data_IF_764045273074
#
_entry.id   IF_764045273074
#
_cell.length_a   1.000
_cell.length_b   1.000
_cell.length_c   1.000
_cell.angle_alpha   90.00
_cell.angle_beta   90.00
_cell.angle_gamma   90.00
#
_symmetry.space_group_name_H-M   'P 1'
#
loop_
_entity.id
_entity.type
_entity.pdbx_description
1 polymer ?
#
# COMPACT_ATOMS: atom_id res chain seq x y z
N UNK A 1 -4.72 4.04 16.64
CA UNK A 1 -3.69 4.52 16.00
C UNK A 1 -2.86 3.74 15.53
N UNK A 2 -2.34 3.69 14.33
CA UNK A 2 -1.41 2.55 13.41
C UNK A 2 0.05 3.64 14.05
N UNK A 3 1.01 2.45 14.10
CA UNK A 3 2.26 3.09 14.14
C UNK A 3 3.08 2.12 13.35
N UNK A 4 4.25 2.80 12.72
CA UNK A 4 5.40 2.19 12.17
C UNK A 4 6.29 1.90 13.03
N UNK A 5 6.76 0.92 13.32
CA UNK A 5 7.86 0.56 14.31
C UNK A 5 9.35 0.64 14.01
N UNK A 6 10.07 1.80 13.86
CA UNK A 6 11.66 1.84 13.42
C UNK A 6 12.37 0.45 13.99
N UNK A 7 13.69 -0.26 13.52
CA UNK A 7 14.27 -0.92 14.25
C UNK A 7 14.88 -0.23 15.68
N UNK A 8 15.19 0.92 16.09
CA UNK A 8 15.15 1.25 16.73
C UNK A 8 14.18 2.14 17.96
N UNK A 9 13.07 1.65 17.95
CA UNK A 9 11.60 2.30 18.66
C UNK A 9 11.76 2.17 19.87
N UNK A 10 12.30 1.20 20.60
CA UNK A 10 12.33 1.15 21.91
C UNK A 10 13.18 2.41 22.55
N UNK A 11 14.47 2.86 21.71
CA UNK A 11 14.92 4.00 22.29
C UNK A 11 14.39 5.70 21.71
N UNK A 12 13.80 5.43 20.25
CA UNK A 12 13.16 6.91 19.92
C UNK A 12 11.82 6.87 19.47
N UNK A 13 11.13 6.01 19.58
CA UNK A 13 9.43 5.80 19.59
C UNK A 13 9.43 5.00 18.55
N UNK A 14 7.16 5.52 17.93
CA UNK A 14 7.16 4.88 17.12
C UNK A 14 7.02 6.40 15.65
N UNK A 15 6.84 5.77 14.31
CA UNK A 15 6.28 6.93 13.81
C UNK A 15 4.56 6.42 13.35
N UNK A 16 3.95 7.37 14.52
CA UNK A 16 2.44 7.13 14.33
C UNK A 16 2.05 7.97 12.86
N UNK A 17 0.93 7.34 12.28
CA UNK A 17 0.36 7.51 10.96
C UNK A 17 -0.30 8.88 10.75
N UNK A 18 -0.64 9.44 11.89
CA UNK A 18 -1.37 10.93 11.74
C UNK A 18 -0.07 11.87 11.40
N UNK A 19 0.96 11.55 12.14
CA UNK A 19 2.23 12.25 12.07
C UNK A 19 2.92 12.14 10.17
N UNK A 20 3.01 10.98 9.69
CA UNK A 20 3.50 11.02 8.34
C UNK A 20 2.39 11.83 7.62
N UNK A 21 0.73 11.80 7.86
CA UNK A 21 -0.40 12.32 7.10
C UNK A 21 0.06 13.46 7.32
N UNK A 22 0.54 14.41 8.43
CA UNK A 22 0.65 15.39 8.43
C UNK A 22 1.65 16.52 8.02
N UNK A 23 2.47 15.63 8.30
CA UNK A 23 4.39 16.26 8.34
C UNK A 23 4.79 15.91 7.05
N UNK A 24 3.74 14.70 6.12
CA UNK A 24 4.83 14.51 4.94
C UNK A 24 3.62 14.73 3.76
N UNK A 25 2.75 13.79 3.90
CA UNK A 25 1.77 13.77 2.78
C UNK A 25 1.07 15.11 2.58
N UNK A 26 0.14 15.76 3.34
CA UNK A 26 -0.40 17.27 3.12
C UNK A 26 0.54 18.20 2.75
N UNK A 27 1.62 17.78 2.53
CA UNK A 27 2.49 19.24 2.30
C UNK A 27 3.45 18.61 1.15
N UNK A 28 2.96 17.67 0.46
CA UNK A 28 2.90 17.42 -1.12
C UNK A 28 2.07 18.50 -1.77
N UNK A 29 3.12 18.89 -2.76
CA UNK A 29 2.50 20.12 -3.67
C UNK A 29 1.64 19.32 -4.82
N UNK A 30 0.30 20.04 -4.67
CA UNK A 30 -0.59 19.55 -5.35
C UNK A 30 -0.77 18.70 -6.95
N UNK A 31 0.64 19.03 -7.44
CA UNK A 31 0.86 17.85 -8.86
C UNK A 31 1.57 16.82 -8.57
N UNK A 32 2.08 17.09 -7.43
CA UNK A 32 2.43 15.81 -6.78
C UNK A 32 1.58 14.39 -7.03
N UNK A 33 2.43 13.25 -7.15
CA UNK A 33 1.84 12.04 -7.51
C UNK A 33 2.90 11.45 -6.29
N UNK A 34 2.48 10.60 -5.16
CA UNK A 34 3.01 9.93 -4.63
C UNK A 34 2.65 7.97 -4.29
N UNK A 35 3.27 7.27 -4.79
CA UNK A 35 3.07 6.01 -4.78
C UNK A 35 3.96 5.44 -3.45
N UNK A 36 2.82 4.31 -2.83
CA UNK A 36 3.28 3.86 -1.09
C UNK A 36 2.90 2.39 -1.61
N UNK A 37 3.98 1.67 -1.12
CA UNK A 37 4.11 -0.27 -0.77
C UNK A 37 3.78 0.11 0.72
N UNK A 38 3.64 -0.93 1.49
CA UNK A 38 3.47 -0.76 2.67
C UNK A 38 3.02 -2.82 2.84
N UNK A 39 4.35 -3.31 3.34
CA UNK A 39 4.30 -4.38 3.51
C UNK A 39 4.61 -4.83 4.46
N UNK A 40 3.75 -4.12 5.53
CA UNK A 40 3.95 -4.38 6.86
C UNK A 40 2.42 -5.32 7.38
N UNK A 41 2.32 -5.69 8.34
CA UNK A 41 1.28 -6.28 9.38
C UNK A 41 0.16 -4.62 9.56
N UNK A 42 -0.87 -5.19 9.33
CA UNK A 42 -2.00 -3.89 9.83
C UNK A 42 -1.89 -2.72 9.26
N UNK A 43 -1.36 -2.69 7.83
CA UNK A 43 -1.44 -1.73 7.16
C UNK A 43 -2.40 -1.28 6.64
N UNK A 44 -3.72 -2.05 6.34
CA UNK A 44 -4.74 -1.70 5.81
C UNK A 44 -5.54 -0.29 5.91
N UNK A 45 -5.34 0.51 6.80
CA UNK A 45 -6.21 1.56 7.08
C UNK A 45 -4.79 2.87 7.12
N UNK A 46 -3.86 1.97 7.59
CA UNK A 46 -2.98 2.72 7.48
C UNK A 46 -2.51 4.17 6.53
N UNK A 47 -2.00 5.50 7.11
CA UNK A 47 -2.58 6.71 6.50
C UNK A 47 -3.70 7.49 6.24
N UNK A 48 -4.97 6.77 6.18
CA UNK A 48 -6.48 6.99 6.69
C UNK A 48 -6.42 7.49 4.74
N UNK A 49 -6.30 6.99 3.53
CA UNK A 49 -6.68 7.03 2.16
C UNK A 49 -8.31 7.55 2.38
N UNK A 50 -9.36 8.23 1.97
CA UNK A 50 -10.51 8.21 1.87
C UNK A 50 -10.83 7.39 1.02
N UNK A 51 -10.22 6.89 -0.24
CA UNK A 51 -11.02 5.40 -0.76
C UNK A 51 -10.14 4.38 -1.11
N UNK A 52 -11.49 3.12 -1.49
CA UNK A 52 -10.62 2.01 -1.70
C UNK A 52 -10.91 1.31 -2.52
N UNK A 53 -10.22 0.46 -3.09
CA UNK A 53 -10.56 -0.42 -3.94
C UNK A 53 -11.43 -1.94 -2.85
N UNK A 54 -12.49 -2.14 -2.94
CA UNK A 54 -13.39 -3.49 -2.11
C UNK A 54 -14.03 -3.86 -3.83
N UNK A 55 -13.90 -5.23 -3.66
CA UNK A 55 -15.01 -6.31 -5.11
C UNK A 55 -15.17 -5.14 -5.83
N UNK A 56 -14.03 -4.61 -6.37
CA UNK A 56 -13.57 -4.26 -8.21
C UNK A 56 -14.11 -2.48 -7.66
N UNK A 57 -14.80 -2.34 -6.78
CA UNK A 57 -15.41 -0.84 -6.77
C UNK A 57 -14.64 0.29 -5.95
N UNK A 58 -14.67 1.38 -6.47
CA UNK A 58 -14.21 2.35 -5.60
C UNK A 58 -15.25 2.87 -4.68
N UNK A 59 -14.81 2.56 -3.39
CA UNK A 59 -15.37 2.95 -1.83
C UNK A 59 -14.97 3.88 -0.88
N UNK A 60 -15.45 4.90 -0.89
CA UNK A 60 -15.67 6.29 0.09
C UNK A 60 -15.46 5.92 1.91
N UNK A 61 -14.04 5.39 1.72
CA UNK A 61 -14.10 4.82 3.87
C UNK A 61 -14.50 5.92 4.67
N UNK A 62 -13.98 7.29 4.57
CA UNK A 62 -14.04 8.54 5.56
C UNK A 62 -14.39 9.41 4.53
N UNK A 63 -14.60 10.45 5.70
CA UNK A 63 -15.49 11.90 4.98
C UNK A 63 -14.34 12.54 4.18
N UNK A 64 -14.71 13.14 3.06
CA UNK A 64 -13.40 13.65 2.31
C UNK A 64 -12.75 15.16 2.92
N UNK A 65 -13.16 15.66 4.07
CA UNK A 65 -13.18 16.46 4.32
C UNK A 65 -11.62 17.41 4.98
N UNK A 66 -10.66 16.51 4.74
CA UNK A 66 -9.36 16.33 4.44
C UNK A 66 -9.19 16.13 2.72
N UNK A 67 -9.21 17.50 1.72
CA UNK A 67 -9.01 17.06 0.57
C UNK A 67 -7.28 16.88 0.39
N UNK A 68 -6.82 15.89 0.11
CA UNK A 68 -5.38 15.83 -0.24
C UNK A 68 -5.06 16.41 -1.28
N UNK A 69 -4.53 17.58 -1.82
CA UNK A 69 -4.32 18.10 -2.98
C UNK A 69 -3.18 17.49 -3.76
N UNK A 70 -2.48 16.68 -3.35
CA UNK A 70 -1.70 15.46 -4.11
C UNK A 70 -2.04 14.76 -4.62
N UNK A 71 -1.52 13.82 -5.23
CA UNK A 71 -2.70 12.19 -6.15
C UNK A 71 -1.64 10.97 -4.51
N UNK A 72 -2.45 10.29 -4.41
CA UNK A 72 -1.71 9.55 -3.51
C UNK A 72 -2.78 8.01 -3.60
N UNK A 73 -1.41 7.28 -4.36
CA UNK A 73 -1.88 5.65 -3.78
C UNK A 73 -0.96 4.93 -3.05
N UNK A 74 -1.38 4.02 -2.41
CA UNK A 74 -1.05 3.06 -1.38
C UNK A 74 -1.45 1.75 -1.80
N UNK A 75 -0.31 0.47 -2.15
CA UNK A 75 -0.74 -0.63 -2.04
C UNK A 75 -0.06 -1.45 -0.45
N UNK A 76 -1.19 -1.65 0.21
CA UNK A 76 -0.78 -2.29 1.77
C UNK A 76 -0.81 -4.14 1.57
N UNK A 77 0.24 -4.56 2.37
CA UNK A 77 0.23 -5.70 2.44
C UNK A 77 -1.18 -6.99 2.91
N UNK A 78 -1.48 -6.36 3.92
CA UNK A 78 -2.70 -7.30 3.96
C UNK A 78 -3.80 -6.56 4.92
N UNK A 79 -4.99 -6.84 5.07
CA UNK A 79 -6.16 -6.10 5.84
C UNK A 79 -5.48 -6.26 7.04
N UNK A 80 -6.12 -5.14 8.05
CA UNK A 80 -5.85 -5.31 9.31
C UNK A 80 -5.76 -6.45 10.14
N UNK A 81 -7.15 -7.57 9.79
CA UNK A 81 -7.25 -8.60 9.99
C UNK A 81 -6.36 -9.88 10.13
N UNK A 82 -5.00 -9.52 9.28
CA UNK A 82 -4.09 -10.16 8.67
C UNK A 82 -2.76 -9.61 8.61
N UNK A 83 -1.70 -10.74 8.79
CA UNK A 83 -0.27 -10.76 9.14
C UNK A 83 0.17 -10.53 7.57
N UNK A 84 1.17 -9.61 7.26
CA UNK A 84 2.38 -9.40 6.47
C UNK A 84 2.78 -10.57 6.27
N UNK A 85 3.33 -11.56 5.61
CA UNK A 85 4.22 -12.67 5.03
C UNK A 85 5.54 -12.43 4.39
N UNK A 86 6.53 -12.75 5.09
CA UNK A 86 7.80 -13.12 4.95
C UNK A 86 7.83 -14.50 4.03
N UNK A 87 8.74 -14.88 3.48
CA UNK A 87 9.91 -16.13 2.73
C UNK A 87 10.90 -15.92 2.46
N UNK A 88 11.70 -16.94 3.22
CA UNK A 88 13.29 -16.94 2.33
C UNK A 88 13.05 -17.66 0.68
N UNK A 89 13.32 -16.66 -0.39
CA UNK A 89 13.87 -16.59 -1.71
C UNK A 89 15.11 -17.69 -2.02
N UNK A 90 15.39 -18.71 -2.35
CA UNK A 90 16.43 -19.94 -2.44
C UNK A 90 17.53 -18.97 -3.82
N UNK A 91 17.03 -18.22 -4.29
CA UNK A 91 17.51 -17.67 -5.56
C UNK A 91 18.39 -15.77 -4.68
N UNK A 92 18.27 -15.58 -4.18
CA UNK A 92 18.63 -14.16 -3.13
C UNK A 92 19.22 -14.63 -2.15
N UNK A 93 19.43 -16.15 -1.66
CA UNK A 93 19.30 -16.24 -0.10
C UNK A 93 19.20 -15.45 1.13
N UNK A 94 18.22 -14.58 0.55
CA UNK A 94 17.86 -14.00 1.80
C UNK A 94 15.80 -14.06 1.66
N UNK A 95 15.35 -13.28 3.23
CA UNK A 95 14.14 -13.02 3.35
C UNK A 95 13.51 -11.94 2.55
N UNK A 96 12.75 -12.18 2.06
CA UNK A 96 11.76 -10.96 1.15
C UNK A 96 10.55 -10.70 2.14
N UNK A 97 10.00 -10.04 1.80
CA UNK A 97 8.10 -9.21 1.99
C UNK A 97 7.59 -10.10 0.91
N UNK A 98 6.57 -11.00 0.76
CA UNK A 98 5.94 -11.41 0.08
C UNK A 98 4.89 -10.50 -0.74
N UNK A 99 4.26 -9.50 -0.12
CA UNK A 99 3.66 -8.33 -1.10
C UNK A 99 4.74 -7.76 -1.99
N UNK A 100 6.35 -7.04 -1.63
CA UNK A 100 6.89 -6.51 -2.13
C UNK A 100 7.70 -7.22 -3.15
N UNK A 101 7.70 -8.53 -2.90
CA UNK A 101 8.28 -9.73 -4.42
C UNK A 101 7.52 -9.33 -5.11
N UNK A 102 6.12 -10.07 -5.10
CA UNK A 102 5.48 -10.26 -5.98
C UNK A 102 5.03 -9.14 -6.93
N UNK A 103 4.91 -7.60 -6.13
CA UNK A 103 4.67 -6.66 -6.43
C UNK A 103 5.91 -6.15 -7.88
N UNK A 104 6.98 -6.25 -7.28
CA UNK A 104 8.22 -5.74 -8.00
C UNK A 104 8.16 -6.83 -9.56
N UNK A 105 7.99 -8.10 -9.26
CA UNK A 105 7.69 -8.92 -10.61
C UNK A 105 6.69 -8.00 -11.43
N UNK A 106 5.93 -7.82 -11.03
CA UNK A 106 4.32 -7.57 -11.40
C UNK A 106 4.49 -6.44 -12.49
N UNK A 107 5.31 -5.47 -11.60
CA UNK A 107 6.08 -3.99 -11.97
C UNK A 107 6.63 -3.95 -13.11
N UNK A 108 7.49 -4.98 -12.99
CA UNK A 108 8.73 -4.96 -14.16
C UNK A 108 7.73 -5.61 -15.52
N UNK A 109 7.08 -6.68 -15.27
CA UNK A 109 6.81 -7.42 -16.44
C UNK A 109 5.49 -6.98 -16.93
N UNK A 110 4.32 -5.87 -16.58
CA UNK A 110 3.06 -4.91 -16.67
C UNK A 110 3.75 -3.92 -16.81
N UNK A 111 4.67 -2.99 -17.49
CA UNK A 111 4.62 -1.68 -17.51
C UNK A 111 3.70 -0.57 -17.96
N UNK A 112 2.88 0.18 -17.51
CA UNK A 112 2.05 1.05 -17.53
C UNK A 112 0.49 0.16 -17.69
N UNK A 113 0.82 -0.79 -16.54
CA UNK A 113 -0.38 -1.30 -15.99
C UNK A 113 -0.89 -0.42 -14.93
N UNK A 114 -2.28 -0.39 -15.15
CA UNK A 114 -3.44 0.77 -14.25
C UNK A 114 -3.59 0.22 -13.04
N UNK A 115 -3.51 0.66 -11.63
CA UNK A 115 -3.02 -0.03 -10.02
C UNK A 115 -4.64 -0.69 -9.86
N UNK A 116 -5.44 -0.43 -10.40
CA UNK A 116 -6.60 -2.13 -10.52
C UNK A 116 -6.35 -3.14 -10.68
N UNK A 117 -5.29 -3.07 -11.63
CA UNK A 117 -4.97 -4.93 -12.44
C UNK A 117 -3.93 -5.12 -12.12
N UNK A 118 -2.99 -4.11 -11.84
CA UNK A 118 -1.71 -4.56 -10.92
C UNK A 118 -1.79 -4.99 -9.56
N UNK A 119 -3.07 -4.46 -8.69
CA UNK A 119 -3.27 -5.42 -7.43
C UNK A 119 -3.72 -6.50 -7.77
N UNK A 120 -4.66 -6.80 -8.93
CA UNK A 120 -5.11 -7.64 -8.88
C UNK A 120 -3.99 -8.67 -9.28
N UNK A 121 -3.63 -8.65 -10.06
CA UNK A 121 -2.15 -9.34 -10.64
C UNK A 121 -1.23 -9.38 -9.62
N UNK A 122 -1.07 -9.16 -8.45
CA UNK A 122 -0.15 -9.12 -7.34
C UNK A 122 -0.84 -9.88 -6.24
N UNK A 123 -2.01 -9.95 -6.36
CA UNK A 123 -3.17 -10.91 -5.64
C UNK A 123 -3.24 -11.93 -5.87
N UNK A 124 -3.17 -12.37 -7.13
CA UNK A 124 -3.38 -13.52 -7.84
C UNK A 124 -1.66 -14.33 -7.81
N UNK A 125 -0.67 -13.28 -7.94
CA UNK A 125 0.42 -14.09 -7.50
C UNK A 125 0.59 -14.26 -6.43
N UNK A 126 0.43 -13.43 -5.01
CA UNK A 126 0.45 -14.15 -3.47
C UNK A 126 -0.15 -15.25 -3.59
N UNK A 127 -1.75 -15.86 -4.07
CA UNK A 127 -2.35 -16.81 -3.98
C UNK A 127 -1.54 -17.87 -4.84
N UNK A 128 -1.30 -17.64 -5.50
CA UNK A 128 -0.24 -18.06 -6.59
C UNK A 128 0.80 -19.30 -5.86
N UNK A 129 1.69 -18.41 -5.56
CA UNK A 129 2.36 -18.97 -3.97
C UNK A 129 1.91 -19.42 -2.94
N UNK A 130 0.94 -19.63 -2.34
CA UNK A 130 -0.20 -20.17 -1.37
C UNK A 130 -0.06 -19.13 0.27
N UNK A 131 0.16 -17.67 -0.15
CA UNK A 131 0.35 -16.61 0.28
C UNK A 131 -1.02 -16.65 0.40
N UNK A 132 -2.17 -16.19 2.35
CA UNK A 132 -3.08 -15.93 2.21
C UNK A 132 -3.55 -14.21 2.48
N UNK A 133 -2.13 -13.23 2.54
CA UNK A 133 -2.42 -12.28 2.74
C UNK A 133 -3.39 -11.73 1.22
N UNK A 134 -4.14 -10.67 1.73
CA UNK A 134 -4.91 -10.16 0.61
C UNK A 134 -4.64 -8.05 0.33
N UNK A 135 -3.61 -7.88 -0.64
CA UNK A 135 -3.57 -6.30 -0.61
C UNK A 135 -4.56 -6.13 -1.20
N UNK A 136 -4.61 -4.64 -0.40
CA UNK A 136 -5.47 -3.70 -0.63
C UNK A 136 -4.97 -2.30 -1.31
N UNK A 137 -5.73 -1.99 -1.93
CA UNK A 137 -5.49 -0.82 -2.73
C UNK A 137 -6.12 0.56 -2.33
N UNK A 138 -5.81 1.54 -1.70
CA UNK A 138 -6.17 2.85 -1.36
C UNK A 138 -5.19 4.17 -2.22
N UNK A 139 -6.77 5.18 -1.82
CA UNK A 139 -6.07 5.86 -3.18
C UNK A 139 -6.70 7.18 -2.61
N UNK A 140 -6.67 8.70 -2.80
CA UNK A 140 -6.99 10.18 -2.06
C UNK A 140 -8.09 10.51 -3.16
N UNK A 141 -8.32 10.12 -4.17
CA UNK A 141 -9.11 10.67 -5.36
C UNK A 141 -9.85 9.24 -5.93
N UNK A 142 -11.47 9.90 -6.52
CA UNK A 142 -11.85 9.21 -7.22
C UNK A 142 -11.07 8.48 -8.61
N UNK A 143 -11.06 7.70 -8.87
CA UNK A 143 -10.47 7.10 -10.38
C UNK A 143 -9.31 6.78 -10.66
N UNK A 144 -8.30 7.35 -9.15
CA UNK A 144 -7.30 6.85 -9.21
C UNK A 144 -6.50 5.36 -9.05
N UNK A 145 -7.69 4.86 -9.00
CA UNK A 145 -7.31 3.66 -9.38
C UNK A 145 -6.62 3.20 -10.52
N UNK A 146 -7.86 3.44 -11.79
CA UNK A 146 -7.28 3.36 -13.15
C UNK A 146 -5.80 4.50 -13.28
N UNK A 147 -5.67 4.95 -12.61
CA UNK A 147 -3.80 5.06 -13.18
C UNK A 147 -2.59 4.35 -13.02
N UNK A 148 -1.57 4.60 -13.53
CA UNK A 148 -0.29 3.79 -13.54
C UNK A 148 0.77 4.53 -12.82
N UNK A 149 1.46 3.34 -12.58
CA UNK A 149 3.03 4.11 -12.59
C UNK A 149 3.96 4.70 -13.68
N UNK A 150 3.79 4.54 -14.21
CA UNK A 150 4.58 5.06 -15.86
C UNK A 150 3.48 5.78 -17.18
#
# INVERSE_FOLDING_TARGET
CEVICPSDYKQNGVIVDYWLKTHFINRLHPTSKLFILMDCCHSGTNLNLPYQLIDKKETLLSNPNVSLLARVIKISGCRDDQTSMEYYDDKSGEYQGALTSCFLANANEYRGTVFNVLCDNVRNALENKGFQQKPMLSFSRPGDSSWSLV
#
